data_IF_636107687736
#
_entry.id   IF_636107687736
#
_cell.length_a   1.000
_cell.length_b   1.000
_cell.length_c   1.000
_cell.angle_alpha   90.00
_cell.angle_beta   90.00
_cell.angle_gamma   90.00
#
_symmetry.space_group_name_H-M   'P 1'
#
loop_
_entity.id
_entity.type
_entity.pdbx_description
1 polymer ?
#
# COMPACT_ATOMS: atom_id res chain seq x y z
N UNK A 1 8.13 -61.17 -46.22
CA UNK A 1 7.78 -60.73 -44.84
C UNK A 1 7.11 -59.64 -44.44
N UNK A 2 5.85 -60.56 -44.08
CA UNK A 2 4.37 -59.85 -43.72
C UNK A 2 4.67 -58.75 -42.73
N UNK A 3 4.67 -57.55 -43.13
CA UNK A 3 4.08 -56.42 -42.13
C UNK A 3 3.34 -56.75 -41.07
N UNK A 4 3.36 -57.20 -39.80
CA UNK A 4 2.29 -56.79 -39.29
C UNK A 4 2.07 -55.58 -38.65
N UNK A 5 0.51 -55.13 -38.66
CA UNK A 5 0.64 -53.49 -38.43
C UNK A 5 -0.09 -54.11 -37.27
N UNK A 6 0.14 -53.40 -35.98
CA UNK A 6 -0.68 -53.72 -34.82
C UNK A 6 -1.40 -52.53 -34.50
N UNK A 7 -2.55 -52.80 -34.66
CA UNK A 7 -3.68 -51.27 -34.06
C UNK A 7 -3.67 -51.05 -32.46
N UNK A 8 -3.57 -50.10 -32.15
CA UNK A 8 -3.18 -49.56 -30.59
C UNK A 8 -4.52 -49.16 -30.52
N UNK A 9 -5.23 -49.19 -29.63
CA UNK A 9 -6.52 -48.86 -29.14
C UNK A 9 -6.45 -47.44 -28.96
N UNK A 10 -6.15 -46.43 -28.74
CA UNK A 10 -6.04 -44.99 -28.44
C UNK A 10 -7.73 -44.39 -27.62
N UNK A 11 -8.69 -45.08 -27.81
CA UNK A 11 -10.04 -44.81 -27.46
C UNK A 11 -9.76 -44.23 -25.53
N UNK A 12 -9.08 -45.63 -25.05
CA UNK A 12 -9.24 -44.73 -23.41
C UNK A 12 -8.19 -43.81 -23.13
N UNK A 13 -6.98 -44.01 -23.63
CA UNK A 13 -5.93 -42.60 -23.68
C UNK A 13 -6.70 -41.39 -24.36
N UNK A 14 -7.25 -41.26 -24.77
CA UNK A 14 -8.26 -40.10 -25.57
C UNK A 14 -9.33 -39.59 -24.56
N UNK A 15 -9.49 -40.48 -24.01
CA UNK A 15 -11.01 -40.53 -23.14
C UNK A 15 -9.95 -39.45 -21.58
N UNK A 16 -8.84 -40.36 -21.77
CA UNK A 16 -8.20 -40.12 -20.24
C UNK A 16 -7.77 -38.86 -20.08
N UNK A 17 -7.31 -38.18 -21.29
CA UNK A 17 -7.07 -36.63 -21.97
C UNK A 17 -8.06 -36.04 -21.98
N UNK A 18 -9.62 -35.68 -22.29
CA UNK A 18 -10.57 -35.03 -22.14
C UNK A 18 -11.31 -34.81 -20.73
N UNK A 19 -10.64 -35.94 -19.92
CA UNK A 19 -11.23 -35.77 -18.16
C UNK A 19 -10.56 -34.98 -17.62
N UNK A 20 -8.63 -35.00 -18.03
CA UNK A 20 -8.10 -34.14 -17.25
C UNK A 20 -8.52 -32.76 -17.69
N UNK A 21 -8.50 -32.99 -18.95
CA UNK A 21 -8.76 -31.48 -19.48
C UNK A 21 -9.95 -30.69 -19.24
N UNK A 22 -11.33 -31.34 -18.80
CA UNK A 22 -12.69 -30.65 -18.01
C UNK A 22 -12.12 -30.86 -17.01
N UNK A 23 -11.78 -31.64 -16.07
CA UNK A 23 -11.39 -31.00 -14.93
C UNK A 23 -10.18 -29.84 -14.62
N UNK A 24 -9.20 -29.26 -15.06
CA UNK A 24 -8.68 -28.53 -15.51
C UNK A 24 -9.74 -27.12 -15.84
N UNK A 25 -10.22 -27.08 -16.75
CA UNK A 25 -11.36 -26.22 -17.49
C UNK A 25 -12.27 -26.09 -16.32
N UNK A 26 -12.59 -26.90 -15.25
CA UNK A 26 -13.79 -26.56 -14.51
C UNK A 26 -13.14 -25.87 -13.32
N UNK A 27 -12.18 -26.01 -12.87
CA UNK A 27 -11.07 -25.41 -11.83
C UNK A 27 -10.97 -24.15 -12.49
N UNK A 28 -10.56 -23.75 -13.06
CA UNK A 28 -10.36 -22.19 -13.77
C UNK A 28 -11.48 -21.46 -13.70
N UNK A 29 -12.61 -22.05 -14.27
CA UNK A 29 -13.77 -21.55 -14.55
C UNK A 29 -14.69 -21.18 -12.70
N UNK A 30 -14.60 -22.12 -12.05
CA UNK A 30 -15.21 -22.24 -10.97
C UNK A 30 -13.59 -20.82 -9.79
N UNK A 31 -12.79 -20.91 -10.23
CA UNK A 31 -11.63 -20.11 -9.71
C UNK A 31 -11.94 -18.11 -9.79
N UNK A 32 -12.31 -18.35 -11.45
CA UNK A 32 -12.31 -17.22 -11.91
C UNK A 32 -13.90 -16.57 -11.69
N UNK A 33 -14.97 -17.65 -11.35
CA UNK A 33 -16.17 -16.79 -10.93
C UNK A 33 -16.22 -16.72 -8.99
N UNK A 34 -15.03 -17.22 -8.51
CA UNK A 34 -15.16 -16.91 -7.25
C UNK A 34 -14.47 -15.79 -6.76
N UNK A 35 -13.17 -15.33 -8.13
CA UNK A 35 -12.23 -14.10 -7.82
C UNK A 35 -13.56 -12.87 -8.19
N UNK A 36 -14.89 -13.00 -9.66
CA UNK A 36 -15.40 -12.17 -9.79
C UNK A 36 -16.56 -11.85 -8.50
N UNK A 37 -17.06 -13.07 -8.03
CA UNK A 37 -17.93 -12.61 -6.60
C UNK A 37 -17.23 -12.29 -5.60
N UNK A 38 -16.04 -12.20 -5.04
CA UNK A 38 -14.98 -11.33 -4.24
C UNK A 38 -14.86 -10.04 -4.55
N UNK A 39 -14.76 -9.43 -5.93
CA UNK A 39 -14.87 -8.57 -6.22
C UNK A 39 -16.26 -7.63 -6.04
N UNK A 40 -17.12 -7.95 -6.72
CA UNK A 40 -18.35 -7.60 -6.86
C UNK A 40 -19.39 -7.84 -5.53
N UNK A 41 -18.92 -8.48 -4.79
CA UNK A 41 -20.12 -8.75 -3.47
C UNK A 41 -19.07 -9.02 -2.13
N UNK A 42 -18.48 -9.65 -2.14
CA UNK A 42 -17.56 -9.93 -0.56
C UNK A 42 -16.90 -9.14 0.02
N UNK A 43 -16.23 -8.35 -0.97
CA UNK A 43 -15.57 -6.92 -0.57
C UNK A 43 -16.36 -5.65 -0.29
N UNK A 44 -17.33 -5.30 -0.71
CA UNK A 44 -17.83 -4.09 -0.09
C UNK A 44 -18.79 -4.99 0.78
N UNK A 45 -19.15 -5.81 1.12
CA UNK A 45 -20.01 -6.29 2.01
C UNK A 45 -19.03 -6.00 3.14
N UNK A 46 -18.09 -6.72 3.18
CA UNK A 46 -16.71 -6.99 4.38
C UNK A 46 -17.04 -5.61 4.86
N UNK A 47 -16.54 -4.61 3.50
CA UNK A 47 -16.11 -2.95 4.12
C UNK A 47 -17.19 -2.22 4.74
N UNK A 48 -18.16 -2.34 4.03
CA UNK A 48 -19.77 -1.76 5.05
C UNK A 48 -19.41 -2.52 6.32
N UNK A 49 -20.08 -3.74 6.57
CA UNK A 49 -19.73 -4.94 8.02
C UNK A 49 -18.36 -4.06 8.85
N UNK A 50 -17.17 -3.91 8.52
CA UNK A 50 -15.81 -3.99 9.21
C UNK A 50 -15.82 -2.04 9.66
N UNK A 51 -16.35 -1.08 8.75
CA UNK A 51 -16.47 0.31 9.01
C UNK A 51 -17.88 0.11 10.47
N UNK A 52 -19.01 -0.72 10.07
CA UNK A 52 -19.88 -0.50 11.12
C UNK A 52 -19.31 -0.90 12.68
N UNK A 53 -18.54 -2.25 12.58
CA UNK A 53 -17.88 -2.83 13.61
C UNK A 53 -16.82 -2.09 14.32
N UNK A 54 -16.44 -1.35 13.09
CA UNK A 54 -14.51 -0.63 14.07
C UNK A 54 -15.17 0.87 14.57
N UNK A 55 -16.67 1.14 14.13
CA UNK A 55 -16.83 2.63 14.43
C UNK A 55 -17.17 2.34 16.24
N UNK A 56 -17.89 1.02 16.37
CA UNK A 56 -18.18 0.81 17.68
C UNK A 56 -16.91 1.01 18.65
N UNK A 57 -15.90 0.22 18.08
CA UNK A 57 -14.55 0.23 18.74
C UNK A 57 -13.44 1.36 18.99
N UNK A 58 -13.72 1.95 17.71
CA UNK A 58 -13.18 3.28 17.73
C UNK A 58 -14.13 4.80 18.69
N UNK A 59 -15.52 4.73 19.10
CA UNK A 59 -16.23 4.99 20.32
C UNK A 59 -15.72 4.65 21.05
N UNK A 60 -15.80 3.74 21.40
CA UNK A 60 -15.10 3.03 22.91
C UNK A 60 -13.81 3.39 23.65
N UNK A 61 -12.58 3.50 22.55
CA UNK A 61 -11.38 4.30 22.57
C UNK A 61 -11.79 5.68 22.88
N UNK A 62 -12.45 6.86 22.01
CA UNK A 62 -12.43 8.10 21.72
C UNK A 62 -13.12 8.35 23.04
N UNK A 63 -14.43 7.55 23.76
CA UNK A 63 -14.67 8.34 25.48
C UNK A 63 -13.12 7.74 26.08
N UNK A 64 -12.18 6.59 26.05
CA UNK A 64 -11.12 6.82 26.97
C UNK A 64 -9.79 8.02 26.44
N UNK A 65 -9.92 8.06 25.50
CA UNK A 65 -9.14 8.99 25.21
C UNK A 65 -9.69 10.56 25.31
N UNK A 66 -10.58 10.86 25.27
CA UNK A 66 -10.97 12.34 25.89
C UNK A 66 -10.76 12.33 26.97
N UNK A 67 -11.58 11.69 27.81
CA UNK A 67 -11.18 11.37 29.31
C UNK A 67 -9.97 11.07 29.80
N UNK A 68 -9.09 10.71 29.01
CA UNK A 68 -7.28 10.61 29.28
C UNK A 68 -6.89 12.02 29.08
N UNK A 69 -7.14 12.74 27.48
CA UNK A 69 -6.66 13.73 27.31
C UNK A 69 -7.06 15.11 28.29
N UNK A 70 -8.28 15.49 28.23
CA UNK A 70 -8.31 16.41 29.93
C UNK A 70 -7.48 15.89 31.01
N UNK A 71 -7.30 15.26 31.77
CA UNK A 71 -6.70 14.90 32.37
C UNK A 71 -4.95 15.12 32.11
N UNK A 72 -4.49 14.77 30.97
CA UNK A 72 -3.34 14.97 30.23
C UNK A 72 -2.88 16.96 30.68
N UNK A 73 -3.83 17.28 29.79
CA UNK A 73 -3.99 18.63 29.52
C UNK A 73 -3.97 19.70 30.87
N UNK A 74 -4.88 18.93 32.26
CA UNK A 74 -4.70 19.55 33.21
C UNK A 74 -3.19 19.36 34.10
N UNK A 75 -2.86 17.92 33.72
CA UNK A 75 -1.18 18.10 34.07
C UNK A 75 -0.13 18.86 33.69
N UNK A 76 -0.34 18.91 32.34
CA UNK A 76 0.69 19.46 31.21
C UNK A 76 0.50 21.31 32.15
N UNK A 77 -1.32 21.93 32.11
CA UNK A 77 -0.67 23.11 33.07
C UNK A 77 0.20 22.56 34.65
N UNK A 78 -0.39 22.04 35.35
CA UNK A 78 0.94 22.02 36.44
C UNK A 78 2.01 21.97 36.46
N UNK A 79 2.62 21.22 35.08
CA UNK A 79 4.01 20.79 35.11
C UNK A 79 4.46 22.19 34.77
N UNK A 80 3.97 23.03 33.18
CA UNK A 80 4.06 24.35 33.16
C UNK A 80 4.57 25.21 34.06
N UNK A 81 3.00 25.51 35.20
CA UNK A 81 3.00 26.56 35.99
C UNK A 81 4.10 26.22 37.20
N UNK A 82 4.27 25.06 37.26
CA UNK A 82 5.44 24.96 38.63
C UNK A 82 6.80 25.25 37.74
N UNK A 83 6.92 25.47 36.43
CA UNK A 83 8.35 25.84 35.94
C UNK A 83 8.21 27.02 35.89
N UNK A 84 7.01 28.00 35.60
CA UNK A 84 6.66 29.66 35.03
C UNK A 84 7.05 30.28 36.74
N UNK A 85 6.54 29.92 37.41
CA UNK A 85 6.33 30.15 38.75
C UNK A 85 7.57 29.51 39.82
N UNK A 86 8.27 28.62 39.09
CA UNK A 86 9.26 28.03 40.02
C UNK A 86 8.67 27.76 41.17
N UNK A 87 7.37 27.66 41.39
CA UNK A 87 7.52 26.15 42.53
C UNK A 87 7.02 25.32 42.71
N UNK A 88 7.01 24.11 43.86
CA UNK A 88 6.97 22.82 44.11
C UNK A 88 5.49 22.53 42.89
N UNK A 89 5.64 20.64 42.12
CA UNK A 89 4.97 20.20 41.74
C UNK A 89 3.30 20.06 42.54
N UNK A 90 3.25 19.89 43.78
CA UNK A 90 2.18 20.17 44.93
C UNK A 90 1.74 21.38 44.95
N UNK A 91 2.20 22.42 44.71
CA UNK A 91 2.21 23.57 44.78
C UNK A 91 1.47 24.34 43.68
N UNK A 92 1.86 23.81 42.22
CA UNK A 92 1.08 23.78 41.68
C UNK A 92 -0.22 23.42 41.20
N UNK A 93 0.09 22.12 41.76
CA UNK A 93 -1.11 21.02 41.92
C UNK A 93 -2.37 21.82 42.40
N UNK A 94 -2.37 22.40 43.08
CA UNK A 94 -2.92 23.38 44.26
C UNK A 94 -3.78 25.07 43.60
N UNK A 95 -2.76 25.08 43.39
CA UNK A 95 -2.65 26.61 42.40
C UNK A 95 -3.83 26.35 40.77
N UNK A 96 -3.59 25.31 40.63
CA UNK A 96 -4.67 24.57 38.72
C UNK A 96 -6.11 24.45 40.19
N UNK A 97 -6.06 23.80 41.11
CA UNK A 97 -7.45 23.57 41.70
C UNK A 97 -7.65 24.15 41.66
N UNK A 98 -7.16 25.30 43.28
CA UNK A 98 -8.33 26.72 42.68
C UNK A 98 -8.46 27.54 41.53
N UNK A 99 -7.65 27.57 40.76
CA UNK A 99 -8.59 27.97 39.28
C UNK A 99 -9.53 27.10 38.73
N UNK A 100 -9.22 26.19 38.89
CA UNK A 100 -10.79 25.41 38.62
C UNK A 100 -11.88 25.78 39.38
N UNK A 101 -11.69 25.42 40.69
CA UNK A 101 -12.82 26.18 41.44
C UNK A 101 -13.18 27.45 41.11
N UNK A 102 -12.56 28.44 41.19
CA UNK A 102 -12.32 29.88 40.62
C UNK A 102 -13.63 29.87 39.32
N UNK A 103 -12.81 28.97 38.73
CA UNK A 103 -13.69 28.99 37.20
C UNK A 103 -15.09 28.31 36.97
N UNK A 104 -15.04 27.47 37.80
CA UNK A 104 -16.60 27.02 38.26
C UNK A 104 -17.19 27.41 39.30
N UNK A 105 -17.10 28.22 39.97
CA UNK A 105 -17.61 29.20 40.63
C UNK A 105 -17.85 30.77 40.59
N UNK A 106 -17.13 30.83 39.67
CA UNK A 106 -16.80 32.35 39.14
C UNK A 106 -17.72 33.41 38.89
N UNK A 107 -17.99 34.43 38.08
CA UNK A 107 -18.90 35.04 36.94
C UNK A 107 -18.41 34.83 35.67
N UNK A 108 -18.91 35.61 34.49
CA UNK A 108 -18.60 35.44 33.56
C UNK A 108 -17.18 35.99 33.11
N UNK A 109 -17.36 36.79 33.65
CA UNK A 109 -16.19 37.82 33.09
C UNK A 109 -14.52 37.21 33.92
N UNK A 110 -14.96 36.86 35.34
CA UNK A 110 -13.71 35.79 35.98
C UNK A 110 -13.40 34.61 34.68
N UNK A 111 -14.62 33.70 34.74
CA UNK A 111 -14.70 32.79 33.76
C UNK A 111 -13.60 33.21 32.21
N UNK A 112 -14.22 34.16 31.68
CA UNK A 112 -13.19 34.86 30.22
C UNK A 112 -11.79 35.22 30.70
N UNK A 113 -11.62 35.56 31.83
CA UNK A 113 -10.28 35.97 32.15
C UNK A 113 -9.48 34.44 32.49
N UNK A 114 -10.22 33.20 32.80
CA UNK A 114 -9.42 32.25 33.19
C UNK A 114 -8.95 31.60 32.06
N UNK A 115 -10.19 31.93 30.82
CA UNK A 115 -9.84 31.51 29.22
C UNK A 115 -8.81 31.84 29.28
N UNK A 116 -8.76 32.90 28.86
CA UNK A 116 -7.14 33.76 28.30
C UNK A 116 -6.31 33.07 28.81
N UNK A 117 -6.03 33.12 30.37
CA UNK A 117 -4.96 32.82 30.94
C UNK A 117 -4.62 31.13 30.41
N UNK A 118 -5.49 30.16 30.89
CA UNK A 118 -5.63 29.13 29.84
C UNK A 118 -5.06 28.69 28.17
N UNK A 119 -5.29 29.86 27.27
CA UNK A 119 -4.77 29.68 25.91
C UNK A 119 -3.67 30.04 25.80
N UNK A 120 -3.58 30.84 26.60
CA UNK A 120 -1.62 31.82 27.11
C UNK A 120 -1.01 30.86 27.29
N UNK A 121 -0.83 30.27 28.23
CA UNK A 121 -0.90 28.84 28.57
C UNK A 121 -0.35 27.43 27.79
N UNK A 122 -1.52 27.27 26.76
CA UNK A 122 -1.31 26.45 25.80
C UNK A 122 -0.49 26.46 24.60
N UNK A 123 -0.90 27.61 24.26
CA UNK A 123 0.29 28.42 23.01
C UNK A 123 1.50 28.77 24.10
N UNK A 124 2.01 28.68 24.99
CA UNK A 124 3.30 28.49 25.42
C UNK A 124 3.97 27.47 25.32
N UNK A 125 3.06 26.29 25.85
CA UNK A 125 3.49 24.80 26.00
C UNK A 125 3.60 24.35 24.69
N UNK A 126 2.88 24.86 23.71
CA UNK A 126 2.85 24.13 22.42
C UNK A 126 4.07 25.12 21.65
N UNK A 127 4.94 25.69 22.12
CA UNK A 127 5.76 26.41 21.26
C UNK A 127 5.65 27.81 20.39
N UNK A 128 4.50 28.12 20.49
CA UNK A 128 3.98 28.99 19.36
C UNK A 128 4.02 30.86 20.17
N UNK A 129 4.71 31.21 20.97
CA UNK A 129 5.25 32.31 21.25
C UNK A 129 6.58 32.22 20.89
N UNK A 130 6.52 32.55 19.48
CA UNK A 130 8.13 33.12 18.73
C UNK A 130 7.16 34.65 19.10
N UNK A 131 8.14 35.60 19.69
CA UNK A 131 8.51 36.82 19.92
C UNK A 131 8.01 38.02 18.72
N UNK A 132 6.25 37.83 19.00
CA UNK A 132 5.30 39.00 19.04
C UNK A 132 5.73 40.35 19.96
N UNK A 133 6.31 40.53 19.85
CA UNK A 133 6.39 42.30 20.18
C UNK A 133 6.86 42.83 18.84
N UNK A 134 5.93 43.38 18.37
CA UNK A 134 6.19 44.05 17.22
C UNK A 134 5.95 43.36 16.04
N UNK A 135 4.69 43.46 15.33
CA UNK A 135 3.86 44.16 14.46
C UNK A 135 2.59 44.05 13.91
N UNK A 136 1.83 45.17 14.07
CA UNK A 136 0.89 45.13 13.62
C UNK A 136 0.73 45.08 12.09
N UNK A 137 0.10 43.73 12.08
CA UNK A 137 -0.18 43.17 10.81
C UNK A 137 -1.41 42.20 10.74
N UNK A 138 -2.67 42.99 10.40
CA UNK A 138 -3.57 42.50 9.73
C UNK A 138 -3.71 40.79 8.79
N UNK A 139 -4.06 39.99 8.19
CA UNK A 139 -4.17 39.42 7.44
C UNK A 139 -5.16 37.97 8.60
N UNK A 140 -6.22 38.36 8.50
CA UNK A 140 -7.21 37.04 8.12
C UNK A 140 -7.75 37.19 6.65
N UNK A 141 -7.30 35.46 6.35
CA UNK A 141 -7.35 34.92 5.52
C UNK A 141 -7.96 33.34 5.49
N UNK A 142 -9.07 33.28 5.31
CA UNK A 142 -9.64 32.31 4.81
C UNK A 142 -8.61 31.29 3.76
N UNK A 143 -8.16 30.25 3.96
CA UNK A 143 -7.39 29.63 3.74
C UNK A 143 -8.64 28.69 3.02
N UNK A 144 -9.15 28.84 1.83
CA UNK A 144 -9.56 27.90 0.79
C UNK A 144 -8.73 27.21 0.49
N UNK A 145 -9.64 25.87 0.51
CA UNK A 145 -8.90 24.65 -0.04
C UNK A 145 -9.07 24.66 -1.50
N UNK A 146 -8.17 25.14 -1.91
CA UNK A 146 -8.64 25.41 -3.57
C UNK A 146 -8.21 23.60 -3.77
N UNK A 147 -9.12 23.32 -4.64
CA UNK A 147 -8.94 21.72 -5.11
C UNK A 147 -8.33 22.45 -6.74
N UNK A 148 -6.85 22.07 -6.57
CA UNK A 148 -5.63 21.82 -7.60
C UNK A 148 -6.41 20.46 -8.73
N UNK A 149 -6.66 21.17 -10.01
CA UNK A 149 -6.98 20.29 -11.04
C UNK A 149 -5.97 18.45 -11.10
N UNK A 150 -6.41 17.85 -10.94
CA UNK A 150 -5.23 16.38 -11.58
C UNK A 150 -4.50 17.01 -12.48
N UNK A 151 -4.29 17.89 -13.49
CA UNK A 151 -3.77 18.35 -14.82
C UNK A 151 -2.53 19.16 -14.04
N UNK A 152 -3.18 20.31 -13.11
CA UNK A 152 -2.19 21.23 -12.46
C UNK A 152 -0.94 20.55 -11.27
N UNK A 153 -1.67 19.36 -10.56
CA UNK A 153 -0.84 18.54 -10.01
C UNK A 153 0.42 18.11 -10.67
N UNK A 154 -0.63 17.57 -12.18
CA UNK A 154 1.01 16.83 -13.02
C UNK A 154 2.01 17.58 -13.27
N UNK A 155 1.52 18.89 -13.54
CA UNK A 155 2.08 20.10 -14.52
C UNK A 155 3.14 20.42 -13.32
N UNK A 156 2.80 20.64 -11.91
CA UNK A 156 3.85 20.68 -10.80
C UNK A 156 4.58 19.97 -10.58
N UNK A 157 4.28 18.44 -10.99
CA UNK A 157 5.03 16.87 -10.23
C UNK A 157 6.23 16.95 -11.58
N UNK A 158 5.81 17.40 -13.43
CA UNK A 158 7.20 17.67 -13.94
C UNK A 158 7.95 18.68 -13.89
N UNK A 159 7.58 19.57 -13.32
CA UNK A 159 8.47 20.91 -12.74
C UNK A 159 9.09 20.70 -12.02
N UNK A 160 8.86 20.26 -11.17
CA UNK A 160 9.60 19.36 -9.67
C UNK A 160 10.73 18.84 -10.15
N UNK A 161 10.27 17.66 -11.03
CA UNK A 161 10.97 16.55 -11.54
C UNK A 161 12.66 17.41 -12.05
N UNK A 162 12.16 18.35 -13.24
CA UNK A 162 13.47 18.93 -14.08
C UNK A 162 13.73 19.76 -13.12
N UNK A 163 13.51 20.10 -11.85
CA UNK A 163 14.35 21.13 -11.35
C UNK A 163 15.53 19.45 -10.48
N UNK A 164 15.07 18.68 -9.82
CA UNK A 164 15.61 17.73 -9.47
C UNK A 164 16.47 17.18 -10.28
N UNK A 165 16.04 17.03 -11.35
CA UNK A 165 17.40 16.50 -12.76
C UNK A 165 18.42 17.33 -12.60
N UNK A 166 17.72 19.00 -12.87
CA UNK A 166 18.77 20.02 -12.96
C UNK A 166 19.86 19.75 -11.59
N UNK A 167 19.11 20.08 -10.55
CA UNK A 167 19.70 20.01 -9.27
C UNK A 167 20.99 18.70 -9.20
N UNK A 168 20.46 17.62 -9.60
CA UNK A 168 21.58 16.09 -9.31
C UNK A 168 21.92 15.78 -10.82
N UNK A 169 22.17 16.73 -11.85
CA UNK A 169 22.95 16.66 -13.00
C UNK A 169 24.00 16.01 -13.26
N UNK A 170 25.18 16.37 -12.07
CA UNK A 170 26.47 15.81 -12.08
C UNK A 170 25.99 14.53 -11.46
N UNK A 171 26.10 14.22 -10.65
CA UNK A 171 25.79 12.85 -10.03
C UNK A 171 24.93 11.88 -10.62
N UNK A 172 23.89 12.43 -11.60
CA UNK A 172 23.46 11.37 -12.20
C UNK A 172 24.31 11.09 -13.44
N UNK A 173 25.12 11.85 -13.96
CA UNK A 173 25.82 12.17 -15.02
C UNK A 173 27.45 11.15 -14.86
N UNK A 174 27.35 11.32 -13.34
CA UNK A 174 28.72 9.99 -12.61
C UNK A 174 28.16 8.62 -12.34
N UNK A 175 26.95 8.53 -12.09
CA UNK A 175 26.41 7.29 -12.01
C UNK A 175 26.13 6.63 -13.30
N UNK A 176 25.65 7.36 -14.24
CA UNK A 176 25.88 6.57 -15.88
C UNK A 176 27.11 6.50 -16.32
N UNK A 177 28.27 6.96 -16.02
CA UNK A 177 29.34 6.40 -16.39
C UNK A 177 29.87 5.45 -15.81
N UNK A 178 29.62 4.93 -14.72
CA UNK A 178 30.19 3.70 -13.68
C UNK A 178 29.99 2.52 -14.25
N UNK A 179 30.72 1.53 -14.85
CA UNK A 179 30.79 0.68 -15.19
C UNK A 179 30.60 -0.33 -14.16
N UNK A 180 29.95 -1.82 -14.81
CA UNK A 180 29.56 -2.47 -13.41
C UNK A 180 30.94 -3.20 -12.53
N UNK A 181 32.14 -3.10 -13.30
CA UNK A 181 33.76 -3.35 -13.07
C UNK A 181 33.99 -2.34 -11.91
N UNK A 182 33.87 -0.96 -11.69
CA UNK A 182 33.98 -0.09 -11.07
C UNK A 182 32.89 -0.11 -9.73
N UNK A 183 31.72 -0.25 -9.92
CA UNK A 183 30.81 -0.59 -9.21
C UNK A 183 31.23 -1.94 -7.86
N UNK A 184 31.12 -2.86 -8.72
CA UNK A 184 31.85 -4.12 -8.01
C UNK A 184 33.19 -4.04 -7.05
N UNK A 185 34.10 -2.54 -8.03
CA UNK A 185 35.33 -2.38 -6.71
C UNK A 185 34.88 -1.66 -5.96
N UNK A 186 34.04 -0.87 -6.24
CA UNK A 186 33.48 0.36 -4.79
C UNK A 186 32.97 -0.68 -3.97
N UNK A 187 32.11 -1.90 -4.30
CA UNK A 187 31.03 -2.61 -3.31
C UNK A 187 31.86 -3.86 -2.51
N UNK A 188 33.53 -3.50 -2.99
CA UNK A 188 34.65 -4.43 -1.90
C UNK A 188 34.49 -3.69 -0.69
N UNK A 189 34.28 -2.44 -0.27
CA UNK A 189 34.31 -1.92 0.87
C UNK A 189 32.77 -2.01 1.74
N UNK A 190 32.63 -2.42 2.58
CA UNK A 190 31.33 -2.13 3.08
C UNK A 190 31.15 -0.95 3.14
N UNK A 191 31.77 -0.30 3.88
CA UNK A 191 31.22 1.36 4.45
C UNK A 191 30.84 2.17 2.81
N UNK A 192 31.99 2.36 2.21
CA UNK A 192 31.80 2.70 0.64
C UNK A 192 30.64 2.22 0.10
N UNK A 193 30.23 0.67 -0.24
CA UNK A 193 29.27 0.28 -0.72
C UNK A 193 28.14 0.64 -0.14
N UNK A 194 27.78 0.94 1.49
CA UNK A 194 26.31 1.55 1.56
C UNK A 194 26.32 3.18 1.53
N UNK A 195 27.45 3.40 1.34
CA UNK A 195 27.12 5.37 0.95
C UNK A 195 26.55 5.23 -0.50
N UNK A 196 27.43 4.83 -1.45
CA UNK A 196 26.73 4.72 -2.95
C UNK A 196 25.57 4.20 -2.99
N UNK A 197 25.28 3.13 -2.16
CA UNK A 197 23.57 2.80 -2.01
C UNK A 197 22.91 3.98 -1.25
N UNK A 198 23.01 4.68 -0.44
CA UNK A 198 22.22 5.32 0.47
C UNK A 198 22.29 6.59 -0.72
N UNK A 199 23.12 7.19 -1.04
CA UNK A 199 23.23 8.78 -1.92
C UNK A 199 22.37 8.24 -3.48
N UNK A 200 22.30 7.24 -4.04
CA UNK A 200 22.04 6.58 -5.47
C UNK A 200 20.17 6.73 -5.10
N UNK A 201 19.86 6.00 -4.08
CA UNK A 201 18.72 5.83 -3.12
C UNK A 201 17.53 7.43 -2.99
N UNK A 202 18.52 8.19 -2.36
CA UNK A 202 17.92 9.37 -2.32
C UNK A 202 17.63 9.91 -3.86
N UNK A 203 18.46 10.17 -4.56
CA UNK A 203 18.85 10.78 -5.87
C UNK A 203 17.70 10.30 -6.69
N UNK A 204 17.56 8.98 -6.81
CA UNK A 204 16.39 7.83 -7.85
C UNK A 204 15.42 8.74 -6.81
N UNK A 205 14.71 8.61 -6.07
CA UNK A 205 13.83 8.34 -5.05
C UNK A 205 13.37 10.37 -5.77
N UNK A 206 14.38 11.18 -5.86
CA UNK A 206 13.97 12.63 -6.27
C UNK A 206 13.55 12.89 -8.09
N UNK A 207 14.56 12.03 -8.66
CA UNK A 207 14.93 12.25 -9.96
C UNK A 207 13.63 10.81 -11.17
N UNK A 208 13.27 10.01 -9.94
CA UNK A 208 12.72 9.12 -11.13
C UNK A 208 13.54 8.28 -11.54
N UNK A 209 14.72 8.02 -11.46
CA UNK A 209 16.05 7.39 -11.91
C UNK A 209 16.03 5.96 -11.43
N UNK A 210 15.62 5.40 -11.22
CA UNK A 210 15.30 3.60 -10.79
C UNK A 210 15.95 2.94 -11.41
N UNK A 211 16.40 3.25 -12.72
CA UNK A 211 16.93 2.37 -13.87
C UNK A 211 18.80 2.48 -12.86
N UNK A 212 19.02 3.33 -12.39
CA UNK A 212 20.40 3.73 -11.74
C UNK A 212 20.60 3.20 -10.47
N UNK A 213 19.55 3.05 -9.82
CA UNK A 213 19.79 1.97 -8.29
C UNK A 213 19.37 0.44 -8.62
N UNK A 214 18.79 0.16 -9.54
CA UNK A 214 18.71 -1.43 -10.60
C UNK A 214 19.87 -1.75 -10.77
N UNK A 215 20.91 -0.91 -11.54
CA UNK A 215 22.06 -1.46 -11.76
C UNK A 215 22.88 -1.53 -10.76
N UNK A 216 23.62 -0.58 -10.03
CA UNK A 216 24.00 -0.44 -8.69
C UNK A 216 23.79 -1.79 -7.71
N UNK A 217 21.96 -1.93 -7.90
CA UNK A 217 21.82 -3.02 -7.05
C UNK A 217 22.06 -4.46 -7.16
N UNK A 218 21.92 -4.59 -8.76
CA UNK A 218 22.73 -6.00 -9.09
C UNK A 218 24.24 -6.18 -9.12
N UNK A 219 24.75 -5.17 -9.02
CA UNK A 219 26.38 -5.45 -8.43
C UNK A 219 25.92 -5.69 -7.02
N UNK A 220 25.54 -5.53 -6.17
CA UNK A 220 25.73 -5.53 -4.90
C UNK A 220 26.19 -6.66 -3.84
N UNK A 221 26.87 -7.21 -3.55
CA UNK A 221 27.29 -8.58 -2.45
C UNK A 221 26.09 -8.67 -1.75
N UNK A 222 25.42 -9.98 -1.10
CA UNK A 222 24.71 -10.19 -0.94
C UNK A 222 24.64 -10.03 0.65
N UNK A 223 25.99 -9.38 1.38
CA UNK A 223 26.19 -8.81 2.51
C UNK A 223 25.51 -7.84 2.69
N UNK A 224 26.00 -6.34 1.68
CA UNK A 224 25.77 -5.50 1.53
C UNK A 224 24.30 -5.33 1.65
N UNK A 225 23.53 -6.13 0.97
CA UNK A 225 22.17 -6.02 0.19
C UNK A 225 21.16 -6.66 1.82
N UNK A 226 21.47 -7.36 2.59
CA UNK A 226 21.14 -7.93 3.57
C UNK A 226 21.26 -6.33 4.61
N UNK A 227 22.34 -6.16 5.05
CA UNK A 227 22.57 -4.86 5.84
C UNK A 227 22.02 -3.88 5.41
N UNK A 228 21.71 -3.54 4.10
CA UNK A 228 21.12 -1.99 3.40
C UNK A 228 19.28 -2.28 3.45
N UNK A 229 18.82 -3.18 3.21
CA UNK A 229 17.87 -3.97 3.37
C UNK A 229 16.61 -3.52 4.68
N UNK A 230 17.83 -3.72 5.81
CA UNK A 230 17.30 -4.13 7.40
C UNK A 230 17.14 -2.60 7.61
N UNK A 231 17.95 -1.67 6.93
CA UNK A 231 18.07 -0.61 7.25
C UNK A 231 16.87 0.40 7.19
N UNK A 232 16.58 0.32 5.38
CA UNK A 232 15.54 0.66 4.67
C UNK A 232 14.33 0.18 4.88
N UNK A 233 13.82 -1.48 5.18
CA UNK A 233 12.65 -1.60 5.64
C UNK A 233 12.36 -0.71 7.41
N UNK A 234 13.42 -0.70 7.75
CA UNK A 234 12.94 0.38 9.03
C UNK A 234 12.23 1.43 8.86
N UNK A 235 13.09 2.33 7.82
CA UNK A 235 12.68 3.55 7.67
C UNK A 235 11.44 4.26 6.81
N UNK A 236 11.20 3.23 5.52
CA UNK A 236 10.48 3.21 4.57
C UNK A 236 9.18 1.94 4.88
N UNK A 237 9.43 1.21 5.35
CA UNK A 237 8.26 -0.09 5.81
C UNK A 237 8.21 -1.12 4.58
N UNK A 238 9.61 -1.29 4.40
CA UNK A 238 9.38 -2.44 2.66
C UNK A 238 11.12 -2.08 2.92
N UNK A 239 11.11 -3.46 1.91
CA UNK A 239 12.84 -3.79 1.69
C UNK A 239 13.20 -2.94 0.54
N UNK A 240 14.21 -2.31 -0.19
CA UNK A 240 14.69 -1.68 -1.44
C UNK A 240 14.07 -3.10 -2.59
N UNK A 241 14.63 -4.07 -2.35
CA UNK A 241 14.08 -5.07 -3.91
C UNK A 241 12.89 -5.43 -3.69
N UNK A 242 11.76 -5.25 -2.38
CA UNK A 242 10.44 -5.00 -3.04
C UNK A 242 9.67 -3.73 -3.21
N UNK A 243 10.39 -2.40 -3.65
CA UNK A 243 10.68 -1.80 -3.87
C UNK A 243 10.53 -1.12 -5.41
N UNK A 244 12.04 -1.86 -5.86
CA UNK A 244 12.23 -2.50 -7.15
C UNK A 244 11.72 -3.07 -7.88
N UNK A 245 11.22 -4.24 -7.15
CA UNK A 245 10.56 -5.09 -8.14
C UNK A 245 9.04 -4.34 -8.29
N UNK A 246 8.25 -3.38 -7.60
CA UNK A 246 6.96 -2.37 -7.86
C UNK A 246 6.92 -1.65 -8.97
N UNK A 247 8.34 -1.18 -8.77
CA UNK A 247 8.54 -0.06 -9.77
C UNK A 247 8.58 -0.61 -10.73
N UNK A 248 9.40 -1.94 -11.35
CA UNK A 248 9.89 -2.73 -12.38
C UNK A 248 8.16 -3.32 -12.88
N UNK A 249 7.74 -3.79 -12.01
CA UNK A 249 5.67 -4.36 -12.61
C UNK A 249 5.59 -3.08 -13.00
N UNK A 250 5.19 -1.60 -12.34
CA UNK A 250 4.68 -0.78 -12.88
C UNK A 250 4.85 0.02 -14.00
N UNK A 251 6.06 -0.42 -14.57
CA UNK A 251 7.02 -0.05 -15.20
C UNK A 251 6.58 -0.63 -16.73
N UNK A 252 6.68 -1.77 -16.81
CA UNK A 252 6.27 -2.60 -17.50
C UNK A 252 4.60 -2.62 -17.96
N UNK A 253 3.75 -2.59 -16.54
CA UNK A 253 2.20 -2.28 -16.76
C UNK A 253 2.12 -1.28 -17.87
N UNK A 254 2.79 0.36 -17.18
CA UNK A 254 2.43 1.21 -18.07
C UNK A 254 3.17 1.26 -19.44
N UNK A 255 4.29 0.48 -19.33
CA UNK A 255 4.86 -0.38 -21.14
C UNK A 255 4.21 -0.72 -22.13
N UNK A 256 3.49 -1.64 -21.17
CA UNK A 256 2.52 -2.44 -22.05
C UNK A 256 3.05 -4.02 -22.64
N UNK A 257 4.45 -4.02 -21.97
CA UNK A 257 5.46 -5.22 -22.60
C UNK A 257 4.91 -6.01 -21.78
N UNK A 258 4.66 -7.50 -22.73
CA UNK A 258 4.45 -8.77 -22.58
C UNK A 258 6.15 -9.44 -21.62
N UNK A 259 6.23 -10.43 -20.76
CA UNK A 259 7.28 -10.79 -20.24
C UNK A 259 8.51 -11.00 -21.68
N UNK A 260 8.13 -11.44 -22.43
CA UNK A 260 9.52 -12.10 -23.50
C UNK A 260 9.67 -10.88 -24.32
N UNK A 261 8.97 -9.96 -24.36
CA UNK A 261 10.01 -8.47 -25.58
C UNK A 261 11.17 -7.93 -24.30
N UNK A 262 12.16 -7.23 -25.09
CA UNK A 262 13.25 -6.54 -24.55
C UNK A 262 12.81 -5.45 -23.89
N UNK A 263 12.24 -5.23 -22.83
CA UNK A 263 12.03 -4.37 -21.95
C UNK A 263 13.13 -3.26 -21.44
N UNK A 264 13.25 -1.93 -22.68
CA UNK A 264 14.39 -0.76 -22.06
C UNK A 264 13.87 0.19 -20.67
N UNK A 265 14.53 -0.75 -19.55
CA UNK A 265 13.93 0.20 -18.40
C UNK A 265 14.30 1.00 -18.06
N UNK A 266 15.08 1.78 -18.89
CA UNK A 266 16.09 2.87 -18.97
C UNK A 266 15.07 3.84 -19.21
N UNK A 267 14.80 3.82 -20.62
CA UNK A 267 13.95 4.33 -21.74
C UNK A 267 13.16 4.95 -20.41
N UNK A 268 12.29 4.00 -20.03
CA UNK A 268 10.68 4.13 -19.51
C UNK A 268 10.80 5.67 -18.34
N UNK A 269 12.00 5.70 -17.80
CA UNK A 269 12.21 6.80 -16.81
C UNK A 269 13.06 8.00 -17.20
N UNK A 270 13.22 8.07 -18.88
CA UNK A 270 12.97 9.51 -19.69
C UNK A 270 12.52 10.39 -19.09
N UNK A 271 11.38 10.18 -19.72
CA UNK A 271 9.88 10.67 -19.43
C UNK A 271 8.36 10.16 -19.05
N UNK A 272 8.43 10.19 -17.03
CA UNK A 272 7.49 9.44 -16.18
C UNK A 272 6.66 10.15 -16.57
N UNK A 273 6.27 11.40 -17.10
CA UNK A 273 5.00 11.75 -17.34
C UNK A 273 3.85 11.98 -18.24
N UNK A 274 4.63 11.34 -19.92
CA UNK A 274 4.27 11.45 -21.14
C UNK A 274 3.73 10.05 -21.07
N UNK A 275 2.39 10.54 -20.80
CA UNK A 275 1.83 9.45 -21.12
C UNK A 275 2.01 8.35 -22.48
N UNK A 276 2.54 7.25 -22.41
CA UNK A 276 3.32 6.68 -23.52
C UNK A 276 2.46 6.61 -24.81
N UNK A 277 2.99 7.42 -25.65
CA UNK A 277 2.49 7.49 -26.95
C UNK A 277 2.83 6.23 -28.06
N UNK A 278 3.97 4.93 -26.86
CA UNK A 278 4.18 3.88 -27.61
C UNK A 278 2.80 3.08 -27.84
N UNK A 279 1.83 3.59 -27.75
CA UNK A 279 0.50 2.81 -28.00
C UNK A 279 0.19 2.92 -29.65
N UNK A 280 1.55 3.78 -30.33
CA UNK A 280 1.11 3.97 -31.78
C UNK A 280 2.54 3.81 -32.41
N UNK A 281 3.54 3.51 -31.56
CA UNK A 281 5.05 2.97 -32.16
C UNK A 281 4.96 1.64 -32.00
N UNK A 282 4.26 1.00 -31.16
CA UNK A 282 4.85 -0.23 -31.15
C UNK A 282 3.92 -1.56 -32.14
N UNK A 283 2.93 -0.75 -33.03
CA UNK A 283 2.02 -1.34 -33.58
C UNK A 283 3.07 -1.90 -35.39
N UNK A 284 3.92 -1.69 -35.41
CA UNK A 284 4.72 -1.74 -36.81
C UNK A 284 5.99 -2.70 -36.50
N UNK A 285 6.58 -3.35 -35.51
CA UNK A 285 6.97 -4.24 -34.80
C UNK A 285 7.25 -5.97 -34.41
N UNK A 286 6.00 -6.18 -34.79
CA UNK A 286 5.83 -7.65 -34.49
C UNK A 286 5.57 -8.49 -35.65
N UNK A 287 6.13 -9.60 -35.69
CA UNK A 287 6.51 -10.50 -36.87
C UNK A 287 4.92 -10.85 -38.18
N UNK A 288 5.05 -10.66 -39.05
CA UNK A 288 3.66 -10.42 -40.09
C UNK A 288 3.20 -11.94 -39.99
N UNK A 289 4.14 -13.32 -39.23
CA UNK A 289 3.50 -14.08 -39.24
C UNK A 289 2.35 -14.61 -37.82
N UNK A 290 2.73 -13.59 -37.04
CA UNK A 290 1.62 -14.10 -36.02
C UNK A 290 0.63 -13.11 -36.00
N UNK A 291 0.75 -12.17 -36.47
CA UNK A 291 -0.52 -11.31 -36.94
C UNK A 291 -1.63 -11.99 -37.95
N UNK A 292 -1.18 -13.00 -39.10
CA UNK A 292 -1.74 -13.80 -39.94
C UNK A 292 -2.48 -14.93 -39.35
N UNK A 293 -1.35 -15.61 -37.77
CA UNK A 293 -1.83 -16.62 -37.20
C UNK A 293 -3.27 -16.64 -36.24
N UNK A 294 -2.87 -15.18 -35.68
CA UNK A 294 -4.30 -14.11 -34.90
C UNK A 294 -5.08 -14.27 -35.74
N UNK A 295 -5.20 -14.04 -36.47
CA UNK A 295 -6.76 -13.94 -37.56
C UNK A 295 -6.66 -15.11 -37.70
N UNK A 296 -6.51 -15.81 -37.91
CA UNK A 296 -7.25 -17.34 -38.39
C UNK A 296 -7.68 -17.78 -37.04
N UNK A 297 -6.55 -17.87 -35.80
CA UNK A 297 -7.33 -18.65 -34.59
C UNK A 297 -8.94 -17.61 -34.50
N UNK A 298 -8.53 -16.42 -34.09
CA UNK A 298 -10.43 -15.72 -34.22
C UNK A 298 -11.19 -15.91 -35.13
N UNK A 299 -10.89 -15.67 -36.45
CA UNK A 299 -11.87 -16.43 -37.27
C UNK A 299 -12.44 -17.75 -36.37
N UNK A 300 -11.52 -19.06 -36.50
CA UNK A 300 -12.01 -20.11 -35.81
C UNK A 300 -13.16 -19.91 -34.77
N UNK A 301 -12.35 -19.24 -33.38
CA UNK A 301 -13.12 -19.01 -32.34
C UNK A 301 -14.89 -18.37 -32.83
N UNK A 302 -14.14 -17.16 -33.60
CA UNK A 302 -16.13 -16.48 -33.59
C UNK A 302 -16.70 -17.39 -34.14
N UNK A 303 -16.35 -17.80 -35.29
CA UNK A 303 -17.07 -19.10 -36.26
C UNK A 303 -17.96 -20.05 -35.36
N UNK A 304 -17.28 -20.74 -33.80
CA UNK A 304 -17.85 -21.22 -33.34
C UNK A 304 -18.86 -20.75 -32.12
N UNK A 305 -18.69 -19.75 -31.08
CA UNK A 305 -18.91 -18.36 -30.99
C UNK A 305 -20.09 -18.03 -30.85
N UNK A 306 -20.25 -17.59 -31.88
CA UNK A 306 -21.29 -16.88 -32.63
C UNK A 306 -22.33 -16.90 -32.24
N UNK A 307 -23.59 -16.58 -31.61
CA UNK A 307 -24.73 -16.27 -31.03
C UNK A 307 -25.64 -17.34 -32.20
N UNK A 308 -25.36 -16.86 -33.14
CA UNK A 308 -26.14 -17.74 -34.16
C UNK A 308 -26.30 -18.99 -34.63
N UNK A 309 -24.85 -19.44 -34.09
CA UNK A 309 -24.54 -20.57 -34.61
C UNK A 309 -24.51 -21.66 -33.25
N UNK A 310 -24.96 -21.29 -32.05
CA UNK A 310 -24.98 -21.69 -30.69
C UNK A 310 -26.48 -22.28 -30.71
N UNK A 311 -26.89 -23.35 -30.13
CA UNK A 311 -28.38 -23.72 -29.68
C UNK A 311 -29.08 -22.21 -28.53
N UNK A 312 -30.15 -22.08 -28.88
CA UNK A 312 -30.65 -20.71 -28.20
C UNK A 312 -30.53 -21.27 -26.79
N UNK A 313 -30.66 -22.52 -26.32
CA UNK A 313 -30.80 -22.98 -25.21
C UNK A 313 -29.49 -22.92 -24.24
N UNK A 314 -28.53 -23.15 -25.16
CA UNK A 314 -27.78 -22.92 -24.74
C UNK A 314 -26.68 -21.69 -24.44
N UNK A 315 -27.04 -20.51 -25.33
CA UNK A 315 -27.02 -19.06 -25.25
C UNK A 315 -27.46 -18.31 -23.92
N UNK A 316 -28.48 -19.34 -23.53
CA UNK A 316 -29.33 -18.71 -22.34
C UNK A 316 -28.68 -19.03 -21.08
N UNK A 317 -28.33 -20.39 -21.39
CA UNK A 317 -27.57 -20.87 -19.90
C UNK A 317 -26.20 -20.20 -19.41
N UNK A 318 -25.38 -20.38 -20.45
CA UNK A 318 -23.74 -19.91 -20.53
C UNK A 318 -23.53 -18.39 -20.90
N UNK A 319 -24.94 -17.51 -21.28
CA UNK A 319 -24.65 -15.68 -21.61
C UNK A 319 -23.62 -15.50 -20.73
N UNK A 320 -23.44 -15.43 -19.12
CA UNK A 320 -22.72 -14.79 -18.24
C UNK A 320 -20.57 -15.14 -19.19
N UNK A 321 -20.78 -16.71 -19.56
CA UNK A 321 -19.88 -16.99 -20.00
C UNK A 321 -19.32 -17.01 -21.28
N UNK A 322 -20.05 -16.76 -21.79
CA UNK A 322 -20.45 -16.45 -23.50
C UNK A 322 -19.88 -14.96 -23.57
N UNK A 323 -20.50 -13.99 -23.00
CA UNK A 323 -20.27 -12.95 -22.36
C UNK A 323 -18.52 -12.61 -21.82
N UNK A 324 -18.11 -13.41 -20.81
CA UNK A 324 -16.87 -12.91 -20.20
C UNK A 324 -15.67 -13.43 -21.73
N UNK A 325 -16.29 -15.09 -22.11
CA UNK A 325 -15.38 -15.30 -23.31
C UNK A 325 -15.33 -14.56 -24.48
N UNK A 326 -16.07 -13.47 -24.79
CA UNK A 326 -15.65 -12.34 -25.90
C UNK A 326 -15.08 -11.71 -25.69
N UNK A 327 -15.13 -11.21 -24.53
CA UNK A 327 -13.99 -10.15 -23.81
C UNK A 327 -12.67 -10.40 -23.99
N UNK A 328 -12.64 -11.70 -23.55
CA UNK A 328 -11.70 -12.58 -23.80
C UNK A 328 -10.53 -12.67 -24.78
N UNK A 329 -11.81 -13.51 -26.18
CA UNK A 329 -11.23 -13.77 -26.96
C UNK A 329 -10.73 -11.81 -28.02
N UNK A 330 -11.73 -10.98 -27.59
CA UNK A 330 -11.27 -9.47 -28.47
C UNK A 330 -9.85 -9.21 -27.36
N UNK A 331 -9.58 -9.11 -26.10
CA UNK A 331 -8.55 -8.34 -25.32
C UNK A 331 -7.25 -9.79 -26.03
N UNK A 332 -7.68 -10.82 -26.45
CA UNK A 332 -6.52 -11.57 -27.14
C UNK A 332 -6.26 -11.53 -28.69
N UNK A 333 -7.21 -10.84 -29.08
CA UNK A 333 -7.05 -10.87 -30.14
C UNK A 333 -6.45 -9.11 -31.01
N UNK A 334 -6.89 -7.96 -30.02
CA UNK A 334 -6.05 -6.64 -30.07
C UNK A 334 -4.62 -7.11 -29.70
N UNK A 335 -4.56 -7.66 -28.47
CA UNK A 335 -3.40 -7.73 -28.04
C UNK A 335 -2.16 -8.88 -29.00
N UNK A 336 -2.70 -9.40 -30.07
CA UNK A 336 -2.13 -10.27 -30.74
C UNK A 336 -1.48 -11.77 -30.58
N UNK A 337 -2.18 -12.02 -29.78
CA UNK A 337 -1.70 -12.83 -28.56
C UNK A 337 -2.13 -14.04 -29.20
N UNK A 338 -1.57 -15.04 -29.88
CA UNK A 338 -2.19 -16.42 -30.66
C UNK A 338 -1.83 -17.34 -29.57
N UNK A 339 -1.08 -17.36 -28.30
CA UNK A 339 -0.91 -18.20 -27.39
C UNK A 339 -2.52 -18.36 -27.20
N UNK A 340 -2.91 -17.07 -26.16
CA UNK A 340 -4.18 -17.26 -25.77
C UNK A 340 -5.60 -17.26 -26.64
N UNK A 341 -5.27 -17.04 -27.40
CA UNK A 341 -6.14 -17.59 -28.65
C UNK A 341 -6.39 -18.85 -28.91
N UNK A 342 -5.22 -19.29 -29.29
CA UNK A 342 -5.13 -20.88 -28.88
C UNK A 342 -5.74 -21.83 -27.85
N UNK A 343 -5.67 -20.99 -26.95
CA UNK A 343 -6.01 -21.72 -25.30
C UNK A 343 -7.44 -21.21 -25.02
N UNK A 344 -7.87 -19.99 -25.60
CA UNK A 344 -9.12 -19.89 -25.76
C UNK A 344 -10.07 -20.91 -26.63
N UNK A 345 -9.33 -21.18 -27.63
CA UNK A 345 -9.93 -22.17 -28.53
C UNK A 345 -10.08 -23.63 -28.70
N UNK A 346 -9.19 -24.17 -27.63
CA UNK A 346 -9.05 -25.02 -27.07
C UNK A 346 -10.03 -25.05 -25.80
N UNK A 347 -10.32 -24.16 -24.93
CA UNK A 347 -11.73 -24.17 -24.01
C UNK A 347 -13.05 -24.32 -24.59
N UNK A 348 -13.13 -23.22 -26.06
CA UNK A 348 -14.29 -23.37 -26.51
C UNK A 348 -14.42 -24.95 -27.25
N UNK A 349 -13.70 -25.48 -27.58
CA UNK A 349 -14.00 -26.98 -28.37
C UNK A 349 -14.24 -27.78 -27.16
N UNK A 350 -13.57 -27.48 -25.65
CA UNK A 350 -14.09 -28.26 -24.85
C UNK A 350 -15.19 -27.97 -23.83
N UNK A 351 -15.99 -26.81 -23.95
CA UNK A 351 -17.35 -26.14 -23.06
C UNK A 351 -18.27 -27.07 -24.63
N UNK A 352 -18.01 -26.96 -26.09
CA UNK A 352 -18.89 -27.53 -27.10
C UNK A 352 -18.99 -28.73 -27.00
N UNK A 353 -18.03 -29.52 -26.19
CA UNK A 353 -17.82 -31.33 -26.35
C UNK A 353 -17.50 -31.38 -27.98
N UNK A 354 -16.82 -30.80 -28.68
CA UNK A 354 -16.73 -30.84 -30.24
C UNK A 354 -15.17 -31.36 -30.17
N UNK A 355 -14.77 -32.84 -29.22
CA UNK A 355 -13.88 -33.41 -29.25
C UNK A 355 -12.86 -34.21 -30.51
N UNK A 356 -13.99 -34.50 -31.34
CA UNK A 356 -13.35 -35.01 -33.01
C UNK A 356 -12.43 -33.98 -33.23
N UNK A 357 -12.43 -32.65 -33.13
CA UNK A 357 -11.44 -31.71 -34.12
C UNK A 357 -10.15 -31.71 -33.49
N UNK A 358 -9.69 -32.42 -32.19
CA UNK A 358 -8.73 -32.41 -31.35
C UNK A 358 -7.96 -33.88 -31.44
N UNK A 359 -7.07 -33.23 -31.61
CA UNK A 359 -5.76 -34.77 -31.58
C UNK A 359 -5.41 -35.12 -30.49
N UNK A 360 -4.56 -36.44 -29.69
CA UNK A 360 -4.49 -36.91 -28.60
C UNK A 360 -3.55 -35.76 -28.05
N UNK A 361 -2.43 -35.29 -28.84
CA UNK A 361 -1.33 -34.74 -28.53
C UNK A 361 -2.08 -33.05 -28.10
N UNK A 362 -2.72 -32.27 -28.66
CA UNK A 362 -3.53 -31.67 -28.57
C UNK A 362 -4.13 -31.32 -27.32
N UNK A 363 -4.92 -32.33 -26.83
CA UNK A 363 -5.63 -32.43 -25.80
C UNK A 363 -5.14 -32.33 -24.23
N UNK A 364 -3.66 -33.63 -24.14
CA UNK A 364 -2.59 -33.49 -23.50
C UNK A 364 -1.81 -31.54 -23.35
N UNK A 365 -1.46 -31.41 -24.41
CA UNK A 365 -1.33 -30.21 -24.57
C UNK A 365 -1.86 -29.03 -23.69
N UNK A 366 -3.26 -29.20 -24.06
CA UNK A 366 -4.34 -28.38 -23.86
C UNK A 366 -4.69 -28.41 -22.46
N UNK A 367 -4.47 -29.47 -21.44
CA UNK A 367 -4.69 -29.78 -20.20
C UNK A 367 -3.37 -29.22 -19.91
N UNK A 368 -1.86 -29.33 -20.05
CA UNK A 368 -0.91 -28.83 -19.48
C UNK A 368 -0.85 -27.33 -19.71
N UNK A 369 -1.23 -26.76 -20.75
CA UNK A 369 -1.87 -25.31 -20.85
C UNK A 369 -2.68 -24.95 -19.58
N UNK A 370 -3.78 -25.34 -19.81
CA UNK A 370 -4.78 -24.77 -18.53
C UNK A 370 -3.92 -25.30 -17.30
N UNK A 371 -3.32 -26.37 -16.90
CA UNK A 371 -3.05 -26.54 -15.27
C UNK A 371 -1.90 -25.32 -15.10
N UNK A 372 -1.58 -24.76 -16.17
CA UNK A 372 0.08 -23.69 -16.26
C UNK A 372 -1.06 -22.43 -16.01
N UNK A 373 -2.35 -22.55 -16.80
CA UNK A 373 -3.17 -21.17 -16.72
C UNK A 373 -4.02 -20.86 -15.16
N UNK A 374 -4.35 -21.91 -14.50
CA UNK A 374 -4.32 -22.27 -13.04
C UNK A 374 -3.66 -21.67 -12.62
N UNK A 375 -2.31 -22.45 -12.58
CA UNK A 375 -1.67 -21.79 -10.98
C UNK A 375 -1.07 -20.42 -11.53
N UNK A 376 -1.00 -19.72 -12.56
CA UNK A 376 -0.38 -18.25 -12.66
C UNK A 376 -2.18 -17.43 -12.41
N UNK A 377 -3.42 -18.05 -12.71
CA UNK A 377 -4.71 -17.05 -11.72
C UNK A 377 -4.57 -17.29 -10.48
N UNK A 378 -4.02 -18.15 -9.92
CA UNK A 378 -4.03 -18.71 -8.45
C UNK A 378 -2.93 -17.50 -7.78
N UNK A 379 -1.55 -17.30 -8.51
CA UNK A 379 -0.42 -16.89 -7.73
C UNK A 379 -0.84 -15.34 -8.31
N UNK A 380 -0.89 -14.76 -9.61
CA UNK A 380 -1.50 -14.00 -9.59
C UNK A 380 -2.76 -12.95 -8.76
N UNK A 381 -3.57 -14.02 -8.31
CA UNK A 381 -4.82 -13.64 -7.01
C UNK A 381 -4.47 -14.04 -5.67
N UNK A 382 -3.17 -14.38 -5.58
CA UNK A 382 -2.61 -15.09 -4.18
C UNK A 382 -3.02 -13.90 -2.90
N UNK A 383 -3.30 -12.39 -2.96
CA UNK A 383 -3.66 -11.81 -2.54
C UNK A 383 -4.74 -11.28 -1.99
N UNK A 384 -5.63 -11.51 -3.53
CA UNK A 384 -7.22 -12.10 -3.60
C UNK A 384 -7.75 -13.12 -2.20
N UNK A 385 -7.28 -14.12 -2.54
CA UNK A 385 -7.10 -15.12 -2.24
C UNK A 385 -7.41 -15.38 -1.02
N UNK A 386 -6.24 -14.67 -0.23
CA UNK A 386 -5.91 -14.31 1.38
C UNK A 386 -6.46 -13.23 2.03
N UNK A 387 -6.80 -12.51 1.12
CA UNK A 387 -8.08 -11.53 1.57
C UNK A 387 -8.98 -11.83 2.67
N UNK A 388 -9.46 -11.16 4.06
CA UNK A 388 -10.10 -11.73 4.85
C UNK A 388 -11.58 -11.71 4.42
N UNK A 389 -11.64 -10.92 3.41
CA UNK A 389 -13.14 -10.57 2.79
C UNK A 389 -13.32 -11.86 2.11
N UNK A 390 -12.54 -13.13 1.41
CA UNK A 390 -12.47 -13.63 0.62
C UNK A 390 -13.99 -14.81 1.66
N UNK A 391 -14.17 -15.26 0.52
CA UNK A 391 -15.95 -15.73 0.42
C UNK A 391 -16.88 -14.83 1.85
N UNK A 392 -16.48 -13.75 2.26
CA UNK A 392 -17.60 -12.95 3.09
C UNK A 392 -19.17 -13.63 3.23
N UNK A 393 -19.80 -13.50 1.63
CA UNK A 393 -21.01 -13.36 1.84
C UNK A 393 -21.65 -14.82 2.34
N UNK A 394 -20.90 -15.69 2.13
CA UNK A 394 -21.08 -17.42 2.23
C UNK A 394 -20.36 -17.88 3.79
N UNK A 395 -19.81 -16.54 4.73
CA UNK A 395 -19.52 -17.32 6.15
C UNK A 395 -20.83 -17.17 7.24
N UNK A 396 -21.26 -18.55 7.55
CA UNK A 396 -22.34 -18.63 8.66
C UNK A 396 -22.38 -17.72 9.87
N UNK A 397 -20.99 -17.49 10.09
CA UNK A 397 -20.55 -16.95 11.26
C UNK A 397 -19.45 -16.11 11.25
N UNK A 398 -19.32 -15.01 11.68
CA UNK A 398 -18.77 -13.79 11.66
C UNK A 398 -17.35 -13.50 13.07
N UNK A 399 -17.78 -14.22 14.06
CA UNK A 399 -16.90 -14.47 15.43
C UNK A 399 -15.55 -14.57 15.26
N UNK A 400 -15.16 -14.77 14.29
CA UNK A 400 -13.52 -15.33 13.88
C UNK A 400 -12.97 -14.07 13.64
N UNK A 401 -13.38 -13.32 13.01
CA UNK A 401 -13.46 -12.43 12.04
C UNK A 401 -13.88 -10.96 13.19
N UNK A 402 -14.46 -11.04 13.50
CA UNK A 402 -14.53 -10.34 14.68
C UNK A 402 -13.69 -10.18 15.87
N UNK A 403 -12.79 -11.04 16.47
CA UNK A 403 -11.53 -11.41 17.47
C UNK A 403 -11.05 -10.77 16.66
N UNK A 404 -10.46 -11.20 15.62
CA UNK A 404 -8.96 -10.59 15.07
C UNK A 404 -9.19 -9.33 15.00
N UNK A 405 -10.21 -9.08 14.46
CA UNK A 405 -10.28 -7.02 14.62
C UNK A 405 -9.96 -6.68 15.55
N UNK A 406 -11.09 -6.94 16.64
CA UNK A 406 -11.17 -6.34 17.92
C UNK A 406 -9.82 -6.29 19.10
N UNK A 407 -8.92 -7.53 18.80
CA UNK A 407 -7.88 -7.41 19.58
C UNK A 407 -7.15 -6.15 19.56
N UNK A 408 -6.63 -5.98 18.69
CA UNK A 408 -5.71 -4.31 18.30
C UNK A 408 -6.64 -3.06 19.01
N UNK A 409 -7.92 -2.82 18.80
CA UNK A 409 -8.40 -1.67 19.54
C UNK A 409 -8.74 -2.06 21.40
N UNK A 410 -8.73 -3.61 21.38
CA UNK A 410 -9.17 -3.95 22.97
C UNK A 410 -7.23 -3.70 23.11
N UNK A 411 -6.18 -3.94 23.00
CA UNK A 411 -5.10 -3.98 23.42
C UNK A 411 -4.57 -2.05 23.63
N UNK A 412 -4.93 -1.35 22.50
CA UNK A 412 -5.31 0.23 22.40
C UNK A 412 -6.23 0.83 23.58
N UNK A 413 -7.44 0.07 23.65
CA UNK A 413 -7.99 0.58 24.53
C UNK A 413 -7.48 0.27 26.46
N UNK A 414 -7.08 -0.91 26.65
CA UNK A 414 -6.10 -1.41 27.22
C UNK A 414 -4.85 -0.20 27.85
N UNK A 415 -4.25 -0.48 27.07
CA UNK A 415 -2.85 0.75 26.95
C UNK A 415 -3.48 1.91 27.57
N UNK A 416 -4.46 2.91 26.96
CA UNK A 416 -4.78 4.00 27.10
C UNK A 416 -5.37 4.17 28.16
N UNK A 417 -6.34 3.10 28.68
CA UNK A 417 -6.57 3.07 30.55
C UNK A 417 -5.62 3.17 31.38
N UNK A 418 -4.80 2.45 31.01
CA UNK A 418 -3.42 2.46 32.10
C UNK A 418 -3.16 4.02 32.13
N UNK A 419 -2.50 4.10 31.10
CA UNK A 419 -2.19 5.78 31.19
C UNK A 419 -3.18 6.59 31.82
N UNK A 420 -4.27 6.86 31.35
CA UNK A 420 -5.01 7.47 32.37
C UNK A 420 -5.02 7.25 33.98
N UNK A 421 -5.12 5.43 34.02
CA UNK A 421 -4.94 5.11 35.91
C UNK A 421 -3.62 5.95 36.27
N UNK A 422 -2.53 5.59 35.51
CA UNK A 422 -1.37 6.46 36.18
C UNK A 422 -1.29 7.28 36.14
N UNK A 423 -1.73 8.48 34.96
CA UNK A 423 -2.20 9.92 35.25
C UNK A 423 -2.59 10.40 36.91
N UNK A 424 -3.76 9.63 36.98
CA UNK A 424 -5.02 9.57 38.15
C UNK A 424 -4.29 9.28 39.31
N UNK A 425 -3.76 8.41 39.18
CA UNK A 425 -2.60 8.43 40.86
C UNK A 425 -1.36 9.08 40.95
N UNK A 426 -1.14 9.99 39.72
CA UNK A 426 -0.02 11.05 40.25
C UNK A 426 -0.64 12.32 40.65
N UNK A 427 -2.08 12.26 39.97
CA UNK A 427 -2.38 13.15 40.69
C UNK A 427 -3.12 13.39 41.67
N UNK A 428 -3.33 11.99 42.38
CA UNK A 428 -3.79 11.94 43.96
C UNK A 428 -2.82 11.90 45.14
N UNK A 429 -1.51 11.37 44.21
CA UNK A 429 -0.49 11.86 44.68
C UNK A 429 0.28 13.32 45.26
N UNK A 430 -0.36 13.99 44.04
CA UNK A 430 0.11 15.30 44.41
C UNK A 430 -1.07 16.30 45.31
N UNK A 431 -2.15 15.74 45.36
CA UNK A 431 -2.87 16.20 45.98
C UNK A 431 -2.87 15.66 47.28
N UNK A 432 -2.37 14.64 47.54
CA UNK A 432 -2.26 14.26 49.00
C UNK A 432 -0.78 15.33 49.49
N UNK A 433 0.18 15.20 49.17
CA UNK A 433 1.07 16.32 48.93
C UNK A 433 1.24 17.53 49.56
N UNK A 434 -0.14 18.00 48.20
CA UNK A 434 -0.05 19.65 48.44
C UNK A 434 -1.02 19.59 49.84
N UNK A 435 -2.11 18.80 49.53
CA UNK A 435 -2.75 18.88 51.48
C UNK A 435 -1.95 18.57 52.47
N UNK A 436 -1.35 17.69 52.46
CA UNK A 436 -0.13 17.72 53.78
C UNK A 436 0.78 18.54 54.02
N UNK A 437 1.17 19.65 53.00
CA UNK A 437 2.29 20.58 52.90
C UNK A 437 0.90 21.97 53.82
N UNK A 438 -0.53 22.08 53.36
CA UNK A 438 -1.28 23.21 53.92
C UNK A 438 -1.35 22.89 55.25
N UNK A 439 -1.68 21.51 55.73
CA UNK A 439 -1.62 21.40 56.94
C UNK A 439 -0.24 21.55 58.15
N UNK A 440 1.08 21.32 57.36
CA UNK A 440 2.62 21.59 57.79
C UNK A 440 2.44 22.96 57.94
N UNK A 441 1.69 23.92 57.76
CA UNK A 441 2.24 25.82 57.55
C UNK A 441 2.32 26.20 55.97
N UNK A 442 2.26 25.43 55.36
CA UNK A 442 2.37 26.01 53.64
C UNK A 442 3.75 25.49 53.15
N UNK A 443 3.79 26.12 51.55
CA UNK A 443 4.70 24.69 51.03
C UNK A 443 6.12 25.32 51.09
N UNK A 444 7.16 24.48 51.50
CA UNK A 444 8.46 25.34 51.24
C UNK A 444 9.02 25.90 50.17
N UNK A 445 9.54 26.68 50.48
CA UNK A 445 10.25 27.73 49.98
C UNK A 445 11.18 27.09 48.22
N UNK A 446 11.11 27.41 47.48
CA UNK A 446 11.16 26.67 45.87
C UNK A 446 13.05 26.19 46.33
N UNK A 447 13.48 25.27 46.31
CA UNK A 447 14.64 24.44 45.74
C UNK A 447 15.73 25.73 45.08
N UNK A 448 16.24 26.67 45.00
CA UNK A 448 16.96 26.95 44.73
C UNK A 448 18.00 26.17 43.40
N UNK A 449 17.76 25.91 42.46
CA UNK A 449 18.56 25.26 41.36
C UNK A 449 19.84 25.79 41.47
N UNK A 450 20.83 25.53 41.69
CA UNK A 450 22.05 25.52 41.57
C UNK A 450 22.68 25.40 40.49
N UNK A 451 22.39 26.86 39.40
CA UNK A 451 22.99 26.87 38.25
C UNK A 451 24.23 25.91 38.23
N UNK A 452 24.36 24.56 37.61
CA UNK A 452 25.64 24.23 37.44
C UNK A 452 26.33 25.15 36.36
N UNK A 453 27.60 25.97 36.49
CA UNK A 453 27.76 26.32 35.77
C UNK A 453 28.79 25.71 35.33
N UNK A 454 28.65 25.67 33.34
CA UNK A 454 28.94 24.96 32.23
C UNK A 454 30.27 25.77 32.49
N UNK A 455 31.29 24.37 32.95
CA UNK A 455 32.67 25.17 32.90
C UNK A 455 32.86 24.72 30.77
N UNK A 456 32.96 26.01 30.42
CA UNK A 456 33.26 26.27 28.98
C UNK A 456 34.94 26.12 29.26
N UNK A 457 35.35 25.01 28.49
CA UNK A 457 36.64 24.28 28.39
C UNK A 457 36.98 25.31 27.01
N UNK A 458 37.86 25.80 27.43
CA UNK A 458 38.93 26.83 26.13
C UNK A 458 39.95 25.22 25.26
#
# INVERSE_FOLDING_TARGET
MTKYIILIDQAPLIQQAIDELESWHDKIETLEIQIQRFQDTDLKLYNEWFQLTSQNYQRDIDIVFTAYQKIAEFHNWVVYTAEDKNVSLPEAYYLMVQEEEQFLNGTADERARILKLREQRQKAINGEMDDESNDDGDYSDDAIFDDISEEEQQKQAQEQLKHARAYHERELHYYDMLSEKQIRKIMKDDSDGLMLLVQCVTIALETYRYDLILKIWNCTPPKIKKTFNKGFQKEFGMSLDGLLERVTEKAREDAGVDEEDEFNFARHFESPFEKSSAKKTQWETRAPEDSELAKIYYRRLMQKVHPDKLKKEFVSTRKNWLERLWKKIQTAYSDQNVRSLKNLYLQVLISLKHYDEVTYSELKQGAELLKKEYTRIRESQAQTLSHPAWGFSHQKSYKKLEKEIAEPYKENKKRLTRDKTRLEELHASLKQSAEAAMRTGGFPPPFRKRKRRARRRR
#
